data_IF_414261815902
#
_entry.id   IF_414261815902
#
_cell.length_a   1.000
_cell.length_b   1.000
_cell.length_c   1.000
_cell.angle_alpha   90.00
_cell.angle_beta   90.00
_cell.angle_gamma   90.00
#
_symmetry.space_group_name_H-M   'P 1'
#
loop_
_entity.id
_entity.type
_entity.pdbx_description
1 polymer ?
#
# COMPACT_ATOMS: atom_id res chain seq x y z
N UNK A 1 -19.59 10.88 8.77
CA UNK A 1 -19.18 9.68 8.14
C UNK A 1 -17.87 9.59 7.53
N UNK A 2 -16.93 9.11 7.97
CA UNK A 2 -15.89 9.15 6.90
C UNK A 2 -15.94 7.42 5.77
N UNK A 3 -15.59 7.55 4.43
CA UNK A 3 -15.40 5.73 4.07
C UNK A 3 -14.24 6.16 3.24
N UNK A 4 -13.64 5.07 3.32
CA UNK A 4 -12.37 4.94 2.23
C UNK A 4 -12.92 3.83 1.49
N UNK A 5 -12.71 4.27 0.28
CA UNK A 5 -12.81 3.38 -0.89
C UNK A 5 -12.25 2.73 -1.34
N UNK A 6 -12.05 1.20 -0.92
CA UNK A 6 -10.33 0.38 -1.21
C UNK A 6 -10.50 -0.46 -1.87
N UNK A 7 -9.45 -1.10 -2.14
CA UNK A 7 -8.93 -2.74 -2.34
C UNK A 7 -8.22 -3.55 -0.82
N UNK A 8 -8.85 -4.52 -0.86
CA UNK A 8 -8.29 -4.75 0.63
C UNK A 8 -6.68 -5.45 0.29
N UNK A 9 -5.96 -5.35 -0.07
CA UNK A 9 -4.40 -5.92 -1.01
C UNK A 9 -3.58 -4.69 -1.36
N UNK A 10 -4.46 -3.46 -1.47
CA UNK A 10 -3.91 -2.40 -1.88
C UNK A 10 -3.00 -1.68 -1.15
N UNK A 11 -1.64 -1.40 -0.84
CA UNK A 11 -0.56 -0.71 -0.40
C UNK A 11 -0.75 0.75 -0.15
N UNK A 12 -1.09 0.98 -1.62
CA UNK A 12 -2.05 2.69 -1.33
C UNK A 12 -3.23 2.69 -0.44
N UNK A 13 -3.90 1.70 -0.10
CA UNK A 13 -5.26 1.63 0.54
C UNK A 13 -4.84 1.71 2.03
N UNK A 14 -3.60 0.09 1.98
CA UNK A 14 -3.12 0.60 3.19
C UNK A 14 -2.57 1.61 3.85
N UNK A 15 -1.82 2.73 2.89
CA UNK A 15 -1.56 3.84 3.37
C UNK A 15 -2.57 4.52 3.74
N UNK A 16 -3.76 5.33 3.07
CA UNK A 16 -4.63 5.87 3.51
C UNK A 16 -5.45 5.13 4.79
N UNK A 17 -5.47 3.84 4.87
CA UNK A 17 -5.89 3.11 6.55
C UNK A 17 -5.37 3.70 7.45
N UNK A 18 -4.15 3.49 7.13
CA UNK A 18 -2.69 3.99 8.55
C UNK A 18 -3.23 5.61 8.56
N UNK A 19 -3.23 6.37 8.02
CA UNK A 19 -3.25 8.15 7.84
C UNK A 19 -4.78 8.23 8.45
N UNK A 20 -5.49 7.70 8.37
CA UNK A 20 -7.00 7.87 9.29
C UNK A 20 -6.78 7.46 10.46
N UNK A 21 -6.40 5.76 10.69
CA UNK A 21 -5.51 5.62 12.22
C UNK A 21 -4.71 6.38 12.93
N UNK A 22 -3.87 6.78 11.99
CA UNK A 22 -2.88 8.03 13.15
C UNK A 22 -3.67 8.96 13.25
N UNK A 23 -4.89 9.71 12.66
CA UNK A 23 -5.18 10.57 12.84
C UNK A 23 -6.55 10.52 14.20
N UNK A 24 -6.48 9.18 14.47
CA UNK A 24 -7.41 8.62 15.20
C UNK A 24 -9.06 9.22 14.63
N UNK A 25 -8.96 8.95 13.46
CA UNK A 25 -10.23 9.34 12.85
C UNK A 25 -11.08 8.26 12.92
N UNK A 26 -12.37 8.00 12.78
CA UNK A 26 -13.47 6.62 12.37
C UNK A 26 -13.86 6.85 11.50
N UNK A 27 -13.97 5.80 10.20
CA UNK A 27 -13.97 5.26 9.59
C UNK A 27 -14.29 4.31 8.96
N UNK A 28 -14.91 3.92 8.11
CA UNK A 28 -15.79 2.55 7.22
C UNK A 28 -14.93 2.22 6.15
N UNK A 29 -14.20 0.98 5.81
CA UNK A 29 -13.66 0.80 4.64
C UNK A 29 -14.38 0.37 3.82
N UNK A 30 -14.56 0.59 2.91
CA UNK A 30 -15.55 0.05 1.62
C UNK A 30 -14.74 -0.60 0.74
N UNK A 31 -14.88 -1.91 0.58
CA UNK A 31 -14.22 -2.83 -0.48
C UNK A 31 -14.77 -2.42 -2.13
N UNK A 32 -13.92 -2.35 -2.64
CA UNK A 32 -14.93 -2.17 -4.32
C UNK A 32 -14.18 -3.41 -4.85
N UNK A 33 -14.99 -3.73 -6.75
CA UNK A 33 -14.62 -4.42 -7.32
C UNK A 33 -13.64 -3.87 -7.83
N UNK A 34 -13.04 -4.62 -8.25
CA UNK A 34 -11.65 -4.45 -9.73
C UNK A 34 -12.77 -4.62 -10.66
N UNK A 35 -12.10 -3.63 -12.15
CA UNK A 35 -13.15 -3.38 -12.98
C UNK A 35 -14.16 -2.60 -12.86
N UNK A 36 -15.45 -2.57 -11.67
CA UNK A 36 -16.83 -2.73 -11.81
C UNK A 36 -16.61 -1.04 -11.28
N UNK A 37 -15.31 -0.40 -10.43
CA UNK A 37 -14.93 0.14 -9.70
C UNK A 37 -14.18 1.70 -10.32
N UNK A 38 -14.27 1.29 -11.38
CA UNK A 38 -13.88 2.71 -12.52
C UNK A 38 -14.57 3.60 -13.03
N UNK A 39 -16.20 3.35 -12.94
CA UNK A 39 -17.24 4.03 -13.71
C UNK A 39 -17.82 4.68 -12.17
N UNK A 40 -17.63 4.11 -10.92
CA UNK A 40 -18.14 4.94 -9.98
C UNK A 40 -16.42 5.94 -9.28
N UNK A 41 -15.08 5.28 -8.90
CA UNK A 41 -14.08 6.28 -9.01
C UNK A 41 -14.01 7.34 -10.50
N UNK A 42 -14.49 7.24 -11.58
CA UNK A 42 -14.70 8.20 -12.80
C UNK A 42 -15.34 9.79 -12.32
N UNK A 43 -16.46 9.13 -11.99
CA UNK A 43 -17.72 9.75 -11.65
C UNK A 43 -17.32 10.34 -10.22
N UNK A 44 -17.13 10.26 -9.52
CA UNK A 44 -16.60 10.61 -8.11
C UNK A 44 -15.63 11.43 -8.22
N UNK A 45 -14.11 11.28 -8.86
CA UNK A 45 -13.17 11.92 -8.41
C UNK A 45 -12.37 12.50 -9.14
N UNK A 46 -12.93 12.05 -10.85
CA UNK A 46 -11.89 11.97 -12.08
C UNK A 46 -11.06 11.20 -12.05
N UNK A 47 -11.23 10.37 -11.67
CA UNK A 47 -9.54 8.97 -11.56
C UNK A 47 -9.88 7.72 -11.28
N UNK A 48 -9.34 7.00 -11.99
CA UNK A 48 -9.86 5.17 -12.35
C UNK A 48 -9.24 4.97 -10.96
N UNK A 49 -8.10 5.26 -10.05
CA UNK A 49 -7.61 4.60 -9.19
C UNK A 49 -8.33 4.67 -7.25
N UNK A 50 -7.77 3.64 -6.43
CA UNK A 50 -7.84 3.81 -5.09
C UNK A 50 -6.57 4.16 -4.64
N UNK A 51 -6.85 4.78 -3.54
CA UNK A 51 -7.50 4.83 -2.42
C UNK A 51 -8.52 6.24 -3.19
N UNK A 52 -9.74 6.26 -2.17
CA UNK A 52 -10.52 7.54 -2.39
C UNK A 52 -11.26 7.62 -0.94
N UNK A 53 -11.33 8.68 -0.40
CA UNK A 53 -11.62 9.28 0.64
C UNK A 53 -12.93 9.79 0.64
N UNK A 54 -14.69 9.46 1.29
CA UNK A 54 -15.48 10.48 1.29
C UNK A 54 -15.32 11.21 2.67
N UNK A 55 -15.35 12.18 2.64
CA UNK A 55 -15.36 13.00 3.94
C UNK A 55 -16.65 14.03 4.15
N UNK A 56 -17.68 13.44 4.50
CA UNK A 56 -18.88 14.21 4.63
C UNK A 56 -19.67 14.57 3.16
N UNK A 57 -19.32 15.45 2.27
CA UNK A 57 -19.39 15.86 1.19
C UNK A 57 -18.47 15.74 0.03
N UNK A 58 -17.42 15.97 0.51
CA UNK A 58 -15.78 15.90 0.02
C UNK A 58 -15.21 14.46 -0.50
N UNK A 59 -14.99 14.54 -1.39
CA UNK A 59 -14.22 13.19 -2.23
C UNK A 59 -12.97 13.59 -2.63
N UNK A 60 -11.99 13.08 -1.88
CA UNK A 60 -10.67 12.69 -2.13
C UNK A 60 -9.94 11.59 -2.52
N UNK A 61 -9.17 11.82 -3.82
CA UNK A 61 -8.93 10.41 -4.43
C UNK A 61 -7.32 10.57 -3.90
N UNK A 62 -6.48 9.99 -4.40
CA UNK A 62 -4.89 9.64 -4.23
C UNK A 62 -4.51 9.57 -2.76
N UNK A 63 -3.85 8.71 -2.55
CA UNK A 63 -3.56 8.38 -1.10
C UNK A 63 -2.45 9.74 -0.66
N UNK A 64 -1.64 10.59 -1.24
CA UNK A 64 -1.16 11.86 -1.06
C UNK A 64 -1.83 12.87 -0.51
N UNK A 65 -2.83 12.95 -2.00
CA UNK A 65 -3.97 14.11 -1.51
C UNK A 65 -4.91 14.15 -0.22
N UNK A 66 -5.29 12.77 0.25
CA UNK A 66 -5.62 12.21 1.35
C UNK A 66 -5.05 12.83 2.33
N UNK A 67 -3.55 12.63 2.67
CA UNK A 67 -2.80 12.80 3.81
C UNK A 67 -2.74 14.58 3.81
N UNK A 68 -2.69 15.26 2.64
CA UNK A 68 -3.03 16.79 2.64
C UNK A 68 -4.02 17.39 3.68
N UNK A 69 -4.75 16.52 2.89
CA UNK A 69 -6.69 16.62 3.31
C UNK A 69 -6.53 16.67 5.08
N UNK A 70 -6.11 15.39 5.15
CA UNK A 70 -6.22 15.15 6.59
C UNK A 70 -5.78 16.40 7.60
N UNK A 71 -4.32 16.58 7.38
CA UNK A 71 -3.45 17.96 7.91
C UNK A 71 -4.04 19.12 8.03
N UNK A 72 -4.62 19.27 6.83
CA UNK A 72 -5.38 20.94 6.53
C UNK A 72 -6.96 20.56 7.41
N UNK A 73 -7.48 19.49 7.75
CA UNK A 73 -8.64 19.33 8.33
C UNK A 73 -8.73 19.14 9.54
N UNK A 74 -7.71 18.31 10.12
CA UNK A 74 -7.43 17.49 11.11
C UNK A 74 -6.11 17.98 11.52
N UNK A 75 -6.03 19.01 12.69
CA UNK A 75 -4.28 19.90 13.06
C UNK A 75 -3.83 18.68 13.79
N UNK A 76 -4.46 17.90 14.59
CA UNK A 76 -4.35 16.81 15.45
C UNK A 76 -3.53 15.37 15.16
N UNK A 77 -2.59 15.03 15.29
CA UNK A 77 -1.45 14.01 14.72
C UNK A 77 -1.43 14.11 13.44
N UNK A 78 -0.35 15.64 13.69
CA UNK A 78 0.10 15.98 12.18
C UNK A 78 1.19 14.95 11.88
N UNK A 79 0.96 14.81 10.31
CA UNK A 79 1.66 13.76 9.28
C UNK A 79 2.48 14.36 8.64
N UNK A 80 2.70 15.81 8.45
CA UNK A 80 3.40 16.91 8.24
C UNK A 80 3.96 17.66 8.95
N UNK A 81 5.38 18.05 9.25
CA UNK A 81 5.89 18.83 10.25
C UNK A 81 5.64 20.43 9.58
N UNK A 82 5.74 21.31 10.57
CA UNK A 82 5.26 22.33 10.19
C UNK A 82 6.74 23.14 10.16
N UNK A 83 8.17 22.59 10.49
CA UNK A 83 9.22 23.08 9.82
C UNK A 83 9.03 23.06 8.16
N UNK A 84 9.52 23.89 7.18
CA UNK A 84 9.30 24.09 5.85
C UNK A 84 10.05 22.66 5.20
N UNK A 85 11.64 22.58 6.07
CA UNK A 85 12.92 21.66 5.44
C UNK A 85 11.97 20.44 5.87
N UNK A 86 11.89 19.80 6.99
CA UNK A 86 11.18 18.57 7.00
C UNK A 86 9.91 18.31 6.29
N UNK A 87 9.08 19.47 5.97
CA UNK A 87 7.65 19.09 5.06
C UNK A 87 8.49 18.56 3.87
N UNK A 88 9.07 19.72 3.37
CA UNK A 88 9.48 19.22 1.62
C UNK A 88 10.25 17.82 1.83
N UNK A 89 10.83 17.66 2.91
CA UNK A 89 11.87 16.11 2.91
C UNK A 89 10.64 15.02 3.19
N UNK A 90 9.66 15.20 3.72
CA UNK A 90 8.45 14.59 3.73
C UNK A 90 7.80 14.17 2.22
N UNK A 91 7.30 15.35 1.90
CA UNK A 91 6.60 15.21 0.64
C UNK A 91 8.02 14.59 -0.46
N UNK A 92 9.44 14.46 -0.62
CA UNK A 92 9.54 14.04 -1.80
C UNK A 92 10.24 12.92 -1.35
N UNK A 93 10.34 12.26 0.01
CA UNK A 93 9.93 10.55 0.09
C UNK A 93 8.84 9.93 0.13
N UNK A 94 7.57 10.50 0.54
CA UNK A 94 6.25 10.22 -0.19
C UNK A 94 6.59 10.28 -1.65
N UNK A 95 6.53 11.05 -2.44
CA UNK A 95 6.77 10.84 -3.79
C UNK A 95 7.33 9.70 -4.41
N UNK A 96 8.76 9.43 -3.76
CA UNK A 96 9.79 8.18 -3.92
C UNK A 96 8.86 6.74 -3.13
N UNK A 97 8.06 7.16 -2.67
CA UNK A 97 7.58 5.70 -2.02
C UNK A 97 6.59 5.45 -3.02
N UNK A 98 5.74 6.26 -3.31
CA UNK A 98 4.68 6.12 -4.21
C UNK A 98 5.27 5.59 -5.69
N UNK A 99 6.07 6.23 -6.04
CA UNK A 99 6.93 4.76 -7.07
C UNK A 99 7.42 4.18 -7.02
N UNK A 100 8.18 3.68 -6.00
CA UNK A 100 8.14 2.24 -5.49
C UNK A 100 7.09 1.05 -5.11
N UNK A 101 5.71 1.87 -4.81
CA UNK A 101 4.85 1.00 -4.34
C UNK A 101 4.68 0.79 -6.49
N UNK A 102 4.49 1.27 -7.18
CA UNK A 102 4.20 0.79 -8.60
C UNK A 102 5.20 -0.03 -8.97
N UNK A 103 6.71 -0.69 -8.03
CA UNK A 103 7.21 -1.56 -8.80
C UNK A 103 7.24 -2.60 -7.84
N UNK A 104 7.16 -2.65 -6.42
CA UNK A 104 6.54 -3.75 -5.71
C UNK A 104 5.08 -4.36 -6.20
N UNK A 105 4.45 -3.58 -6.46
CA UNK A 105 2.95 -4.03 -7.26
C UNK A 105 3.08 -4.83 -8.45
N UNK A 106 3.95 -4.28 -9.39
CA UNK A 106 4.49 -5.67 -10.24
C UNK A 106 5.15 -6.07 -10.39
N UNK A 107 6.53 -6.37 -9.29
CA UNK A 107 6.92 -7.44 -9.15
C UNK A 107 6.89 -8.33 -8.31
N UNK A 108 5.98 -8.15 -7.23
CA UNK A 108 5.22 -8.97 -6.49
C UNK A 108 4.19 -9.81 -7.08
N UNK A 109 3.09 -9.11 -7.67
CA UNK A 109 2.30 -9.90 -8.70
C UNK A 109 2.36 -10.96 -9.94
N UNK A 110 3.85 -10.53 -10.36
CA UNK A 110 4.58 -11.28 -11.63
C UNK A 110 4.99 -12.46 -10.64
N UNK A 111 5.58 -12.45 -9.59
CA UNK A 111 5.94 -13.78 -9.04
C UNK A 111 4.97 -14.34 -8.12
N UNK A 112 3.82 -13.45 -7.21
CA UNK A 112 2.98 -14.61 -6.86
C UNK A 112 1.51 -14.82 -8.06
N UNK A 113 1.22 -14.74 -9.17
CA UNK A 113 0.44 -15.00 -9.58
C UNK A 113 1.02 -16.06 -11.14
N UNK A 114 2.19 -16.48 -10.38
CA UNK A 114 2.97 -17.55 -11.13
C UNK A 114 2.92 -18.67 -10.32
N UNK A 115 2.65 -18.86 -9.10
CA UNK A 115 2.02 -20.17 -8.14
C UNK A 115 0.96 -19.62 -7.22
N UNK A 116 0.41 -18.76 -7.28
CA UNK A 116 -1.42 -18.76 -6.51
C UNK A 116 -2.03 -17.90 -7.30
N UNK A 117 -3.29 -18.69 -7.07
CA UNK A 117 -4.36 -17.83 -6.95
C UNK A 117 -5.16 -17.00 -6.19
N UNK A 118 -4.31 -16.74 -5.15
CA UNK A 118 -5.26 -16.46 -3.67
C UNK A 118 -5.53 -14.75 -4.25
N UNK A 119 -3.99 -13.99 -4.19
CA UNK A 119 -4.29 -12.28 -4.51
C UNK A 119 -5.70 -12.23 -5.63
N UNK A 120 -6.31 -13.08 -6.38
CA UNK A 120 -7.37 -12.84 -6.67
C UNK A 120 -8.72 -13.79 -5.78
N UNK A 121 -8.05 -14.22 -5.38
CA UNK A 121 -9.72 -14.60 -4.45
C UNK A 121 -9.93 -13.65 -3.15
N UNK A 122 -8.36 -13.50 -2.77
CA UNK A 122 -8.73 -11.94 -2.06
C UNK A 122 -9.51 -11.09 -2.45
N UNK A 123 -9.12 -10.69 -4.03
CA UNK A 123 -9.87 -9.79 -4.56
C UNK A 123 -11.41 -9.62 -5.12
N UNK A 124 -11.52 -10.54 -4.90
CA UNK A 124 -13.03 -11.48 -5.62
C UNK A 124 -14.01 -10.93 -4.03
N UNK A 125 -13.23 -11.51 -2.84
CA UNK A 125 -14.08 -11.68 -2.02
C UNK A 125 -15.08 -12.85 -1.68
N UNK A 126 -15.47 -12.50 0.04
CA UNK A 126 -15.83 -13.70 0.21
C UNK A 126 -17.30 -13.87 -0.23
N UNK A 127 -17.78 -13.03 -0.59
CA UNK A 127 -19.42 -12.49 -1.42
C UNK A 127 -19.82 -11.94 -2.31
N UNK A 128 -20.10 -12.25 -3.01
CA UNK A 128 -21.01 -11.65 -4.78
C UNK A 128 -21.00 -12.15 -5.61
N UNK A 129 -21.47 -11.91 -7.16
CA UNK A 129 -21.35 -12.63 -8.33
C UNK A 129 -20.34 -13.10 -8.71
N UNK A 130 -19.19 -12.28 -8.60
CA UNK A 130 -17.85 -12.64 -8.80
C UNK A 130 -17.38 -14.31 -8.54
N UNK A 131 -17.85 -14.30 -6.80
CA UNK A 131 -17.47 -15.98 -6.17
C UNK A 131 -18.28 -17.09 -6.93
N UNK A 132 -19.79 -16.33 -7.43
CA UNK A 132 -20.45 -17.32 -7.97
C UNK A 132 -20.44 -17.62 -9.48
N UNK A 133 -19.58 -17.02 -10.38
CA UNK A 133 -18.95 -17.29 -11.54
C UNK A 133 -17.62 -17.57 -11.40
N UNK A 134 -16.52 -17.69 -10.38
CA UNK A 134 -15.19 -17.54 -10.25
C UNK A 134 -14.41 -18.76 -10.95
N UNK A 135 -15.01 -19.70 -11.56
CA UNK A 135 -14.17 -20.81 -12.48
C UNK A 135 -13.92 -19.53 -14.08
N UNK A 136 -14.63 -19.01 -14.10
CA UNK A 136 -14.84 -17.91 -15.59
C UNK A 136 -14.01 -16.89 -15.40
N UNK A 137 -14.33 -15.83 -14.23
CA UNK A 137 -13.83 -14.86 -13.80
C UNK A 137 -12.41 -14.38 -13.62
N UNK A 138 -12.10 -15.79 -12.53
CA UNK A 138 -10.62 -15.74 -12.37
C UNK A 138 -9.44 -15.50 -13.74
N UNK A 139 -9.40 -16.46 -15.03
CA UNK A 139 -8.80 -16.49 -16.26
C UNK A 139 -8.58 -15.04 -16.66
N UNK A 140 -10.26 -14.64 -16.82
CA UNK A 140 -10.47 -13.24 -17.22
C UNK A 140 -9.29 -11.82 -16.16
N UNK A 141 -9.52 -12.20 -14.95
CA UNK A 141 -9.13 -11.44 -13.97
C UNK A 141 -7.28 -10.93 -14.15
N UNK A 142 -7.12 -12.43 -14.22
CA UNK A 142 -5.85 -12.77 -14.62
C UNK A 142 -5.33 -11.83 -15.69
N UNK A 143 -5.63 -12.49 -16.81
CA UNK A 143 -5.49 -11.84 -17.87
C UNK A 143 -5.48 -9.91 -18.12
N UNK A 144 -6.70 -9.34 -17.11
CA UNK A 144 -6.42 -8.26 -16.82
C UNK A 144 -5.63 -7.36 -15.86
N UNK A 145 -5.46 -8.43 -14.86
CA UNK A 145 -4.25 -8.13 -14.06
C UNK A 145 -3.13 -7.91 -14.39
N UNK A 146 -2.29 -8.94 -15.55
CA UNK A 146 -1.32 -8.94 -16.42
C UNK A 146 -1.23 -8.41 -17.25
N UNK A 147 -1.99 -7.35 -17.92
CA UNK A 147 -2.16 -6.68 -18.95
C UNK A 147 -1.76 -4.88 -18.13
N UNK A 148 -2.83 -4.67 -16.74
CA UNK A 148 -3.11 -3.49 -16.67
C UNK A 148 -2.15 -3.16 -15.66
N UNK A 149 -0.72 -4.30 -15.28
CA UNK A 149 0.16 -4.29 -14.67
C UNK A 149 1.56 -4.39 -15.22
N UNK A 150 1.09 -4.86 -16.30
CA UNK A 150 2.28 -5.22 -17.32
C UNK A 150 3.44 -5.96 -16.89
N UNK A 151 2.60 -7.43 -15.95
CA UNK A 151 3.55 -8.19 -15.90
C UNK A 151 4.66 -9.00 -16.43
N UNK A 152 4.99 -8.47 -17.98
CA UNK A 152 5.73 -8.91 -19.10
C UNK A 152 7.41 -9.07 -18.12
N UNK A 153 7.88 -9.76 -18.41
CA UNK A 153 9.65 -10.36 -18.35
C UNK A 153 10.36 -9.24 -18.44
N UNK A 154 10.52 -7.83 -19.18
CA UNK A 154 11.42 -7.22 -19.47
C UNK A 154 10.83 -5.75 -18.14
N UNK A 155 9.78 -5.74 -18.63
CA UNK A 155 9.68 -4.75 -17.10
C UNK A 155 9.60 -4.88 -15.59
N UNK A 156 9.24 -6.21 -15.60
CA UNK A 156 9.27 -6.96 -14.16
C UNK A 156 10.88 -6.96 -13.48
N UNK A 157 11.86 -6.44 -14.66
CA UNK A 157 13.25 -7.03 -14.76
C UNK A 157 13.74 -5.78 -14.14
N UNK A 158 12.77 -4.77 -14.85
CA UNK A 158 13.42 -3.06 -15.04
C UNK A 158 12.82 -2.53 -13.56
N UNK A 159 11.44 -3.40 -13.17
CA UNK A 159 10.97 -2.69 -11.48
C UNK A 159 12.02 -3.25 -10.68
N UNK A 160 12.06 -4.34 -10.81
CA UNK A 160 13.47 -4.93 -9.80
C UNK A 160 14.73 -4.12 -9.62
N UNK A 161 14.82 -3.60 -10.92
CA UNK A 161 16.02 -2.86 -10.48
C UNK A 161 15.78 -1.18 -10.28
N UNK A 162 14.25 -0.58 -10.62
CA UNK A 162 14.23 0.58 -9.81
C UNK A 162 13.75 0.20 -8.32
N UNK A 163 13.12 -0.65 -7.85
CA UNK A 163 12.90 -0.69 -6.84
C UNK A 163 14.08 -1.26 -5.80
N UNK A 164 15.14 -2.01 -6.39
CA UNK A 164 16.52 -1.75 -5.48
C UNK A 164 16.75 -0.57 -5.08
N UNK A 165 16.95 0.13 -6.68
CA UNK A 165 17.54 1.46 -6.45
C UNK A 165 16.94 2.52 -5.17
N UNK A 166 15.31 2.98 -5.61
CA UNK A 166 14.50 2.97 -4.50
C UNK A 166 14.95 2.84 -3.00
N UNK A 167 15.17 1.25 -2.46
CA UNK A 167 15.05 1.05 -1.23
C UNK A 167 16.60 1.22 -0.89
N UNK A 168 17.66 1.25 -1.61
CA UNK A 168 18.91 1.82 -1.02
C UNK A 168 19.01 3.07 -0.77
N UNK A 169 18.10 3.68 -1.71
CA UNK A 169 18.10 5.20 -0.91
C UNK A 169 17.30 5.54 -0.01
N UNK A 170 16.13 5.21 -0.03
CA UNK A 170 15.53 5.41 1.54
C UNK A 170 16.14 4.51 2.76
N UNK A 171 17.11 3.33 2.82
CA UNK A 171 18.12 2.76 3.47
C UNK A 171 18.81 4.25 4.28
N UNK A 172 19.36 4.81 2.74
CA UNK A 172 20.34 5.47 3.82
C UNK A 172 19.73 6.82 4.39
N UNK A 173 18.86 7.36 3.81
CA UNK A 173 18.11 8.28 4.33
C UNK A 173 17.24 7.77 5.80
N UNK A 174 17.16 6.60 5.78
CA UNK A 174 16.85 6.25 7.33
C UNK A 174 17.67 5.91 8.20
N UNK A 175 19.23 5.51 8.01
CA UNK A 175 20.63 5.75 8.69
C UNK A 175 21.09 6.53 8.87
N UNK A 176 20.56 7.83 8.08
CA UNK A 176 20.83 9.40 8.11
C UNK A 176 20.39 10.27 9.40
N UNK A 177 18.87 9.38 9.35
CA UNK A 177 18.46 9.79 10.50
C UNK A 177 18.21 9.33 11.63
N UNK A 178 19.57 8.13 11.90
CA UNK A 178 19.43 7.70 13.43
C UNK A 178 18.75 6.32 13.52
N UNK A 179 18.08 6.31 12.31
CA UNK A 179 17.40 4.83 11.79
C UNK A 179 15.59 5.03 13.32
N UNK A 180 15.51 5.73 13.66
CA UNK A 180 14.12 6.21 14.70
C UNK A 180 12.97 6.59 13.46
N UNK A 181 13.08 7.18 12.93
CA UNK A 181 11.80 7.73 11.78
C UNK A 181 12.65 8.32 10.30
N UNK A 182 11.85 8.34 9.14
CA UNK A 182 12.61 9.00 7.99
C UNK A 182 12.64 10.48 8.28
N UNK A 183 11.83 11.10 8.62
CA UNK A 183 11.89 12.56 8.89
C UNK A 183 11.56 13.03 10.42
N UNK A 184 12.46 13.52 10.89
CA UNK A 184 12.31 13.91 12.76
C UNK A 184 12.43 13.11 13.61
N UNK A 185 11.69 13.19 14.20
CA UNK A 185 11.81 12.81 15.67
C UNK A 185 10.18 12.01 15.79
N UNK A 186 9.34 11.70 15.23
CA UNK A 186 8.22 10.94 15.30
C UNK A 186 7.44 10.35 14.33
N UNK A 187 6.15 9.66 14.34
CA UNK A 187 5.89 9.10 12.76
C UNK A 187 5.39 10.44 12.09
N UNK A 188 5.29 10.09 10.96
CA UNK A 188 4.41 10.59 9.82
C UNK A 188 4.30 10.39 8.63
N UNK A 189 3.77 11.14 7.48
CA UNK A 189 3.37 10.53 5.81
C UNK A 189 4.62 9.86 5.50
N UNK A 190 5.92 10.53 5.78
CA UNK A 190 7.53 9.53 5.14
C UNK A 190 7.26 8.01 5.57
N UNK A 191 7.32 8.39 6.82
CA UNK A 191 7.34 6.91 7.69
C UNK A 191 5.95 5.93 7.24
N UNK A 192 4.98 6.21 7.18
CA UNK A 192 3.89 5.66 7.09
C UNK A 192 3.11 5.04 5.53
N UNK A 193 4.18 6.25 4.49
CA UNK A 193 4.08 5.88 2.73
C UNK A 193 5.13 4.68 2.61
N UNK A 194 6.71 4.75 3.10
CA UNK A 194 7.49 3.69 2.84
C UNK A 194 7.08 2.27 3.51
N UNK A 195 6.82 2.48 4.74
CA UNK A 195 6.35 1.03 5.28
C UNK A 195 4.96 0.60 4.68
N UNK A 196 3.98 1.26 3.97
CA UNK A 196 2.77 0.84 3.72
C UNK A 196 3.32 0.07 1.78
N UNK A 197 4.31 0.73 1.20
CA UNK A 197 4.72 -0.03 0.32
C UNK A 197 5.62 -0.93 0.32
N UNK A 198 6.29 -1.15 1.48
CA UNK A 198 7.16 -2.61 1.48
C UNK A 198 6.69 -3.36 1.77
N UNK A 199 5.67 -3.32 2.57
CA UNK A 199 4.63 -4.55 3.79
C UNK A 199 4.79 -5.67 2.78
N UNK A 200 4.05 -5.62 1.60
CA UNK A 200 3.81 -7.06 0.74
C UNK A 200 4.86 -7.53 0.40
N UNK A 201 5.98 -7.36 0.44
CA UNK A 201 7.73 -7.57 0.50
C UNK A 201 8.02 -8.39 1.65
N UNK A 202 7.41 -8.33 2.43
CA UNK A 202 7.60 -8.98 4.27
C UNK A 202 6.50 -9.85 5.00
N UNK A 203 5.89 -10.13 4.21
CA UNK A 203 4.41 -10.85 5.23
C UNK A 203 4.54 -10.81 6.37
N UNK A 204 4.33 -9.61 6.63
CA UNK A 204 4.22 -8.99 8.11
C UNK A 204 3.23 -9.82 8.95
N UNK A 205 2.81 -9.93 10.19
CA UNK A 205 1.78 -10.69 10.86
C UNK A 205 0.54 -9.21 10.73
N UNK A 206 -0.69 -9.46 10.98
CA UNK A 206 -2.08 -8.96 10.38
C UNK A 206 -2.08 -8.01 9.89
N UNK A 207 -1.08 -8.29 8.67
CA UNK A 207 -1.55 -7.57 7.64
C UNK A 207 -1.57 -8.25 6.73
N UNK A 208 -2.60 -7.50 5.51
CA UNK A 208 -3.29 -8.12 4.17
C UNK A 208 -2.17 -9.10 3.44
N UNK A 209 -1.55 -9.00 3.40
CA UNK A 209 -0.13 -9.61 3.31
C UNK A 209 0.35 -10.99 4.13
N UNK A 210 -0.01 -11.30 5.32
CA UNK A 210 0.81 -12.46 6.15
C UNK A 210 0.11 -13.44 5.39
N UNK A 211 1.30 -14.81 5.77
CA UNK A 211 1.50 -15.61 4.94
C UNK A 211 0.95 -16.72 6.13
N UNK A 212 -0.50 -16.52 6.68
CA UNK A 212 -1.10 -17.43 7.56
C UNK A 212 -0.91 -18.73 7.28
N UNK A 213 -1.31 -19.45 5.66
CA UNK A 213 -1.32 -20.53 5.21
C UNK A 213 0.30 -21.51 4.99
N UNK A 214 0.97 -20.53 5.03
CA UNK A 214 2.73 -21.64 5.06
C UNK A 214 2.29 -21.52 3.38
N UNK A 215 1.79 -20.77 2.83
CA UNK A 215 1.95 -20.80 1.15
C UNK A 215 3.56 -20.83 0.81
N UNK A 216 3.69 -21.91 -0.63
CA UNK A 216 4.74 -21.94 -1.32
C UNK A 216 4.78 -20.31 -1.84
N UNK A 217 5.80 -19.97 -1.80
CA UNK A 217 6.82 -18.67 -2.17
C UNK A 217 7.67 -19.38 -3.08
N UNK A 218 7.67 -18.20 -4.28
CA UNK A 218 8.74 -18.38 -4.93
C UNK A 218 10.22 -18.23 -4.30
N UNK A 219 11.26 -18.99 -4.72
CA UNK A 219 12.57 -18.80 -3.69
C UNK A 219 13.32 -17.53 -3.96
N UNK A 220 12.76 -16.80 -5.20
CA UNK A 220 13.32 -15.54 -5.76
C UNK A 220 12.80 -14.27 -4.71
N UNK A 221 11.06 -14.97 -4.39
CA UNK A 221 10.35 -14.01 -3.33
C UNK A 221 11.04 -13.87 -1.77
N UNK A 222 11.31 -15.48 -1.36
CA UNK A 222 12.03 -15.92 -0.21
C UNK A 222 13.58 -14.78 -0.17
N UNK A 223 14.09 -15.25 -1.15
CA UNK A 223 15.67 -14.40 -1.25
C UNK A 223 15.40 -12.86 -1.15
N UNK A 224 14.69 -12.36 -1.80
CA UNK A 224 14.45 -10.43 -1.83
C UNK A 224 14.14 -10.47 -0.25
N UNK A 225 13.02 -11.29 -0.16
CA UNK A 225 12.03 -10.55 1.77
C UNK A 225 13.80 -10.86 2.48
N UNK A 226 14.49 -11.57 2.92
CA UNK A 226 15.28 -12.11 3.94
C UNK A 226 16.58 -10.84 3.41
N UNK A 227 17.06 -10.61 2.19
CA UNK A 227 17.33 -9.83 2.04
C UNK A 227 17.06 -8.26 2.34
N UNK A 228 16.14 -8.12 2.14
CA UNK A 228 15.26 -6.49 2.48
C UNK A 228 15.34 -6.91 4.23
N UNK A 229 14.77 -7.95 4.95
CA UNK A 229 15.24 -7.50 6.44
C UNK A 229 16.08 -7.43 6.87
N UNK A 230 17.53 -7.94 6.18
CA UNK A 230 18.95 -7.72 6.84
C UNK A 230 19.77 -6.11 6.59
N UNK A 231 18.81 -5.30 6.03
CA UNK A 231 18.64 -4.21 5.74
C UNK A 231 18.12 -3.14 7.02
N UNK A 232 19.11 -1.90 7.44
CA UNK A 232 18.10 -1.23 8.30
C UNK A 232 16.59 -0.79 8.19
N UNK A 233 16.46 -0.68 6.72
CA UNK A 233 15.32 -0.34 6.38
C UNK A 233 14.20 -1.74 6.13
N UNK A 234 14.55 -2.67 6.09
CA UNK A 234 13.24 -3.70 6.34
C UNK A 234 12.71 -3.93 7.72
N UNK A 235 14.15 -3.83 9.01
CA UNK A 235 13.95 -4.08 10.38
C UNK A 235 12.82 -2.67 10.75
N UNK A 236 13.40 -1.57 10.28
CA UNK A 236 12.37 -0.69 10.37
C UNK A 236 11.02 -0.78 10.36
N UNK A 237 10.56 -1.32 8.86
CA UNK A 237 9.36 -1.59 8.65
C UNK A 237 8.45 -2.45 9.56
N UNK A 238 9.16 -3.61 9.96
CA UNK A 238 9.14 -4.58 10.91
C UNK A 238 8.70 -4.01 11.79
N UNK A 239 9.45 -3.45 12.57
CA UNK A 239 9.20 -2.27 13.98
C UNK A 239 8.35 -1.37 14.01
N UNK A 240 8.42 -0.58 12.63
CA UNK A 240 6.89 0.79 12.83
C UNK A 240 5.40 -0.44 12.93
N UNK A 241 5.20 -1.31 11.97
CA UNK A 241 4.54 -2.29 12.15
C UNK A 241 3.76 -2.57 13.39
N UNK A 242 4.77 -3.36 14.13
CA UNK A 242 4.63 -3.68 15.57
C UNK A 242 4.72 -2.86 16.48
N UNK A 243 5.17 -1.42 16.34
CA UNK A 243 4.70 -0.43 17.52
C UNK A 243 4.09 0.42 17.31
N UNK A 244 3.70 0.81 15.83
CA UNK A 244 3.55 2.62 15.34
C UNK A 244 1.88 1.83 14.49
N UNK A 245 1.38 0.62 14.01
CA UNK A 245 0.48 0.71 12.67
C UNK A 245 -1.15 0.80 13.60
N UNK A 246 -1.11 -0.19 15.03
CA UNK A 246 -2.36 0.67 15.96
C UNK A 246 -3.62 0.57 14.82
N UNK A 247 -3.65 -0.08 13.94
CA UNK A 247 -4.92 -0.85 13.24
C UNK A 247 -6.43 -0.77 13.86
N UNK A 248 -7.21 0.64 13.50
CA UNK A 248 -8.65 0.78 14.04
C UNK A 248 -9.86 0.16 13.72
N UNK A 249 -9.31 -0.28 12.05
CA UNK A 249 -10.43 -1.22 11.30
C UNK A 249 -9.59 -2.03 10.44
N UNK A 250 -10.91 -3.43 10.32
CA UNK A 250 -9.95 -4.44 9.19
C UNK A 250 -10.09 -4.14 8.24
N UNK A 251 -8.50 -4.25 7.75
CA UNK A 251 -8.47 -4.28 6.07
C UNK A 251 -9.45 -4.83 4.77
N UNK A 252 -10.11 -5.73 5.95
CA UNK A 252 -10.94 -7.26 5.06
C UNK A 252 -12.55 -6.27 4.89
N UNK A 253 -12.81 -4.53 5.66
CA UNK A 253 -13.36 -4.13 5.76
C UNK A 253 -14.94 -4.72 6.06
N UNK A 254 -14.91 -5.73 6.99
CA UNK A 254 -15.90 -6.19 7.87
C UNK A 254 -16.77 -5.75 9.16
#
# INVERSE_FOLDING_TARGET
>A
MRTLYQFPLSHYCEKARWLLDHKGLDFIAHNLIPGVHRAFSQLKTGQNNLPILKDGERWIADSTQIALYLDEIYPEHALLRSDLRLREKTLEINLLANELGLHVRRWGLALTLSISDEPIEIMIGEKGYLRRFEKISKPILKTLIAKNYQLDAERVAVSKNTMDAIIAELNQILIENHCRYLVGDRLGLADIAVCSMLAPLLELEGTPWENENHEIQSDAFLGYKNELLNLPLGQYVQRIYMTERNARVDWRGI
#
